data_IF_787892611421
#
_entry.id   IF_787892611421
#
_cell.length_a   1.000
_cell.length_b   1.000
_cell.length_c   1.000
_cell.angle_alpha   90.00
_cell.angle_beta   90.00
_cell.angle_gamma   90.00
#
_symmetry.space_group_name_H-M   'P 1'
#
loop_
_entity.id
_entity.type
_entity.pdbx_description
1 polymer ?
#
# COMPACT_ATOMS: atom_id res chain seq x y z
N UNK A 1 -16.11 -2.46 3.81
CA UNK A 1 -14.96 -2.55 3.89
C UNK A 1 -15.12 -4.01 4.52
N UNK A 2 -14.33 -4.94 4.43
CA UNK A 2 -14.18 -6.26 5.72
C UNK A 2 -13.44 -6.05 6.66
N UNK A 3 -13.70 -6.11 7.65
CA UNK A 3 -12.71 -6.25 9.32
C UNK A 3 -11.59 -6.78 8.74
N UNK A 4 -10.08 -6.79 8.56
CA UNK A 4 -9.37 -7.28 9.03
C UNK A 4 -8.89 -7.75 10.39
N UNK A 5 -8.33 -9.02 10.13
CA UNK A 5 -7.95 -9.56 11.94
C UNK A 5 -5.99 -9.56 11.44
N UNK A 6 -5.47 -9.27 12.04
CA UNK A 6 -3.63 -9.55 12.28
C UNK A 6 -2.90 -8.43 12.85
N UNK A 7 -1.86 -8.74 13.03
CA UNK A 7 -0.88 -8.46 14.06
C UNK A 7 -0.27 -6.91 12.63
N UNK A 8 -0.21 -5.62 13.67
CA UNK A 8 0.03 -4.75 12.75
C UNK A 8 1.62 -4.91 12.40
N UNK A 9 2.66 -4.63 11.61
CA UNK A 9 4.01 -4.75 11.61
C UNK A 9 4.52 -3.29 11.43
N UNK A 10 5.93 -2.80 10.39
CA UNK A 10 6.28 -1.74 10.84
C UNK A 10 5.56 -0.29 9.99
N UNK A 11 5.26 0.29 11.05
CA UNK A 11 4.64 1.84 10.91
C UNK A 11 5.61 2.50 9.71
N UNK A 12 4.60 3.52 9.35
CA UNK A 12 4.72 4.57 8.78
C UNK A 12 3.85 5.86 10.09
N UNK A 13 4.78 6.68 9.57
CA UNK A 13 3.66 8.24 10.67
C UNK A 13 3.70 9.49 9.11
N UNK A 14 2.45 9.49 9.51
CA UNK A 14 2.82 11.11 8.05
C UNK A 14 1.82 12.20 8.82
N UNK A 15 2.26 13.67 8.25
CA UNK A 15 1.76 14.64 9.21
C UNK A 15 0.53 14.84 8.04
N UNK A 16 -0.56 14.99 9.05
CA UNK A 16 -2.23 15.22 8.61
C UNK A 16 -2.02 16.41 7.71
N UNK A 17 -1.43 17.38 7.93
CA UNK A 17 -1.42 18.44 7.44
C UNK A 17 -2.41 19.55 7.64
N UNK A 18 -3.07 19.08 8.73
CA UNK A 18 -4.52 19.79 9.20
C UNK A 18 -5.90 18.81 8.29
N UNK A 19 -5.62 17.78 7.84
CA UNK A 19 -6.66 17.30 7.06
C UNK A 19 -7.00 15.78 7.80
N UNK A 20 -8.27 15.55 8.19
CA UNK A 20 -8.93 14.42 8.73
C UNK A 20 -9.45 13.68 7.97
N UNK A 21 -8.70 14.02 6.57
CA UNK A 21 -9.40 12.48 5.76
C UNK A 21 -8.03 12.13 5.00
N UNK A 22 -8.43 10.64 5.20
CA UNK A 22 -6.45 9.84 4.66
C UNK A 22 -6.50 9.82 3.45
N UNK A 23 -7.40 9.62 2.69
CA UNK A 23 -6.91 9.99 1.22
C UNK A 23 -6.23 11.52 0.97
N UNK A 24 -6.38 12.03 1.15
CA UNK A 24 -5.77 13.37 1.51
C UNK A 24 -4.51 13.67 1.74
N UNK A 25 -4.36 13.06 2.89
CA UNK A 25 -3.46 12.94 3.85
C UNK A 25 -2.44 12.01 3.21
N UNK A 26 -2.72 10.73 2.65
CA UNK A 26 -1.47 10.39 1.56
C UNK A 26 -1.62 10.39 0.20
N UNK A 27 -2.35 11.81 -0.23
CA UNK A 27 -1.84 12.55 -1.75
C UNK A 27 -1.05 13.08 -1.29
N UNK A 28 -0.99 14.23 -0.10
CA UNK A 28 0.19 15.25 0.63
C UNK A 28 1.45 14.32 1.08
N UNK A 29 1.40 13.48 1.27
CA UNK A 29 2.51 11.93 2.06
C UNK A 29 2.55 10.97 0.48
N UNK A 30 2.95 11.38 -0.50
CA UNK A 30 2.74 10.44 -1.74
C UNK A 30 3.56 9.91 -1.54
N UNK A 31 5.16 10.22 -1.67
CA UNK A 31 6.35 9.90 -1.98
C UNK A 31 6.60 8.93 -0.22
N UNK A 32 6.41 9.27 0.63
CA UNK A 32 7.04 8.64 1.97
C UNK A 32 5.61 7.33 2.01
N UNK A 33 4.42 7.26 1.48
CA UNK A 33 3.72 6.47 1.41
C UNK A 33 4.37 5.45 0.33
N UNK A 34 4.31 6.22 -0.88
CA UNK A 34 4.99 4.89 -1.88
C UNK A 34 6.12 3.95 -1.60
N UNK A 35 7.16 4.58 -0.68
CA UNK A 35 8.47 4.42 -0.28
C UNK A 35 8.07 2.81 0.76
N UNK A 36 7.03 3.18 2.03
CA UNK A 36 6.31 2.62 2.70
C UNK A 36 5.71 0.90 1.87
N UNK A 37 5.07 1.15 0.92
CA UNK A 37 4.66 0.44 -0.17
C UNK A 37 5.52 -0.84 -0.32
N UNK A 38 6.67 -0.26 -0.86
CA UNK A 38 7.86 -0.92 -1.91
C UNK A 38 8.86 -1.24 -0.44
N UNK A 39 8.80 -0.94 0.74
CA UNK A 39 9.63 -1.03 1.77
C UNK A 39 8.83 -2.72 2.65
N UNK A 40 7.25 -2.81 2.35
CA UNK A 40 6.65 -3.99 2.28
C UNK A 40 6.93 -4.82 1.45
N UNK A 41 6.95 -4.48 0.44
CA UNK A 41 7.43 -5.83 -0.66
C UNK A 41 6.46 -5.98 -1.26
N UNK A 42 6.23 -6.43 -2.67
CA UNK A 42 4.82 -6.45 -3.44
C UNK A 42 5.52 -8.04 -3.82
N UNK A 43 4.44 -8.77 -4.63
CA UNK A 43 4.43 -9.80 -5.22
C UNK A 43 4.82 -9.66 -6.66
N UNK A 44 5.50 -10.04 -7.47
CA UNK A 44 5.54 -9.83 -8.80
C UNK A 44 5.09 -11.28 -9.51
N UNK A 45 4.19 -11.20 -10.28
CA UNK A 45 3.96 -12.52 -11.50
C UNK A 45 3.90 -12.03 -12.52
N UNK A 46 4.89 -12.27 -13.67
CA UNK A 46 4.89 -12.51 -14.77
C UNK A 46 4.81 -13.64 -15.43
N UNK A 47 3.60 -13.11 -16.62
CA UNK A 47 3.13 -13.88 -17.86
C UNK A 47 3.48 -13.19 -19.09
N UNK A 48 3.72 -14.72 -19.95
CA UNK A 48 4.57 -14.40 -21.13
C UNK A 48 4.02 -15.31 -22.28
N UNK A 49 2.75 -15.04 -23.07
CA UNK A 49 2.05 -16.18 -24.15
C UNK A 49 2.15 -15.63 -25.47
N UNK A 50 2.96 -16.56 -26.02
CA UNK A 50 2.75 -16.10 -27.14
C UNK A 50 1.64 -17.02 -28.26
N UNK A 51 1.22 -16.03 -28.93
CA UNK A 51 -1.15 -16.88 -30.17
C UNK A 51 0.12 -16.23 -31.13
N UNK A 52 -0.43 -16.57 -32.55
CA UNK A 52 -0.16 -17.00 -33.26
C UNK A 52 1.00 -15.91 -33.91
N UNK A 53 2.26 -16.34 -33.87
CA UNK A 53 3.27 -15.33 -33.23
C UNK A 53 3.58 -13.85 -33.11
N UNK A 54 2.17 -13.66 -32.30
CA UNK A 54 2.40 -12.26 -31.85
C UNK A 54 2.90 -12.53 -30.19
N UNK A 55 3.64 -11.93 -29.48
CA UNK A 55 4.47 -12.28 -27.99
C UNK A 55 3.58 -11.08 -27.41
N UNK A 56 2.79 -11.62 -26.52
CA UNK A 56 2.22 -10.97 -25.14
C UNK A 56 2.56 -11.06 -23.56
N UNK A 57 3.12 -10.22 -23.04
CA UNK A 57 4.00 -10.29 -21.96
C UNK A 57 3.28 -9.51 -20.93
N UNK A 58 2.76 -9.94 -19.67
CA UNK A 58 2.07 -8.98 -18.90
C UNK A 58 2.51 -9.14 -17.19
N UNK A 59 2.77 -8.27 -16.99
CA UNK A 59 3.49 -8.09 -15.24
C UNK A 59 3.16 -7.60 -14.50
N UNK A 60 1.75 -8.63 -13.71
CA UNK A 60 1.07 -8.31 -12.71
C UNK A 60 2.06 -7.66 -11.06
N UNK A 61 1.92 -6.63 -10.44
CA UNK A 61 2.27 -5.94 -9.30
C UNK A 61 0.87 -6.42 -8.01
N UNK A 62 1.30 -7.19 -7.04
CA UNK A 62 0.02 -6.96 -5.94
C UNK A 62 0.87 -6.58 -4.76
N UNK A 63 0.27 -5.90 -4.15
CA UNK A 63 0.40 -5.88 -2.71
C UNK A 63 0.37 -6.88 -1.76
N UNK A 64 1.43 -7.12 -0.95
CA UNK A 64 1.24 -8.52 -0.01
C UNK A 64 0.03 -8.58 1.25
N UNK A 65 -0.64 -7.50 1.06
CA UNK A 65 -1.16 -7.28 2.42
C UNK A 65 -2.78 -6.27 1.60
N UNK A 66 -3.85 -6.25 1.97
CA UNK A 66 -4.41 -5.22 1.52
C UNK A 66 -5.87 -4.83 2.47
N UNK A 67 -4.77 -5.36 3.93
CA UNK A 67 -5.39 -4.60 5.35
C UNK A 67 -4.76 -4.16 6.10
N UNK A 68 -4.81 -2.58 6.25
CA UNK A 68 -3.79 -1.65 6.82
C UNK A 68 -4.59 -1.35 8.07
N UNK A 69 -3.86 -1.26 9.12
CA UNK A 69 -4.30 -0.43 10.88
C UNK A 69 -4.18 0.92 10.32
N UNK A 70 -4.83 2.23 10.49
CA UNK A 70 -4.68 3.19 10.03
C UNK A 70 -5.12 3.89 11.64
N UNK A 71 -4.42 4.55 12.28
CA UNK A 71 -4.81 5.30 13.74
C UNK A 71 -4.37 6.73 13.91
N UNK A 72 -5.08 7.40 14.04
CA UNK A 72 -5.44 8.96 13.75
C UNK A 72 -5.12 9.18 15.42
N UNK A 73 -3.89 10.19 15.66
CA UNK A 73 -3.96 10.90 16.32
C UNK A 73 -3.99 12.63 16.23
N UNK A 74 -3.71 13.54 17.30
CA UNK A 74 -3.71 14.96 17.19
C UNK A 74 -2.98 15.40 16.05
N UNK A 75 -1.47 15.14 16.14
CA UNK A 75 -0.62 15.57 14.97
C UNK A 75 0.10 14.55 13.97
N UNK A 76 -0.41 13.30 14.27
CA UNK A 76 -0.01 12.28 13.25
C UNK A 76 -1.21 11.17 13.05
N UNK A 77 -0.79 10.47 11.75
CA UNK A 77 -1.66 9.23 11.12
C UNK A 77 -0.42 8.20 10.99
N UNK A 78 -0.81 6.77 11.38
CA UNK A 78 0.19 6.23 12.07
C UNK A 78 -0.66 4.70 10.99
N UNK A 79 0.11 4.05 9.67
CA UNK A 79 -0.56 3.15 9.25
C UNK A 79 0.88 2.50 9.17
N UNK A 80 0.16 0.83 9.40
CA UNK A 80 0.61 -0.38 9.36
C UNK A 80 0.13 -1.46 8.71
N UNK A 81 0.61 -2.43 8.12
CA UNK A 81 0.10 -3.60 6.85
C UNK A 81 -0.61 -4.35 8.09
N UNK A 82 -1.31 -5.17 7.99
CA UNK A 82 -1.75 -6.17 8.57
C UNK A 82 -1.07 -7.36 8.40
N UNK A 83 -0.21 -8.67 9.16
CA UNK A 83 0.13 -9.61 8.61
C UNK A 83 -1.40 -10.97 9.40
#
# INVERSE_FOLDING_TARGET
MKKCKGKPSNFLILDPQKSDNLKDILLANKEEFSDFLYKIGLNIDHQEKTSNSVNHSTTVLTLKTTCFKVDFNDNSVKIAPLK
#
